data_IF_392817410404
#
_entry.id   IF_392817410404
#
_cell.length_a   1.000
_cell.length_b   1.000
_cell.length_c   1.000
_cell.angle_alpha   90.00
_cell.angle_beta   90.00
_cell.angle_gamma   90.00
#
_symmetry.space_group_name_H-M   'P 1'
#
loop_
_entity.id
_entity.type
_entity.pdbx_description
1 polymer ?
#
# COMPACT_ATOMS: atom_id res chain seq x y z
N UNK A 1 1.09 -3.87 -25.98
CA UNK A 1 0.98 -3.44 -24.32
C UNK A 1 1.16 -4.52 -23.63
N UNK A 2 1.41 -5.07 -22.41
CA UNK A 2 1.82 -6.19 -21.49
C UNK A 2 0.13 -5.86 -20.55
N UNK A 3 -0.58 -6.73 -20.68
CA UNK A 3 -1.95 -6.85 -19.62
C UNK A 3 -0.97 -6.43 -18.30
N UNK A 4 -1.99 -5.58 -17.75
CA UNK A 4 -2.19 -4.60 -16.39
C UNK A 4 -1.81 -5.80 -15.13
N UNK A 5 -1.57 -5.63 -14.22
CA UNK A 5 -1.29 -6.61 -12.84
C UNK A 5 -2.76 -6.44 -12.28
N UNK A 6 -2.75 -5.26 -12.02
CA UNK A 6 -3.87 -4.78 -11.35
C UNK A 6 -5.05 -3.77 -12.22
N UNK A 7 -6.27 -3.82 -12.50
CA UNK A 7 -6.86 -2.95 -13.21
C UNK A 7 -8.27 -3.02 -12.35
N UNK A 8 -8.74 -1.48 -12.82
CA UNK A 8 -10.11 -0.78 -12.24
C UNK A 8 -10.46 -0.14 -13.41
N UNK A 9 -11.71 -0.40 -13.46
CA UNK A 9 -12.45 -0.39 -14.63
C UNK A 9 -13.70 0.39 -14.21
N UNK A 10 -14.32 1.66 -14.72
CA UNK A 10 -15.45 2.77 -13.93
C UNK A 10 -15.51 2.05 -12.45
N UNK A 11 -14.63 2.01 -11.80
CA UNK A 11 -14.73 1.22 -10.12
C UNK A 11 -15.96 2.81 -9.40
N UNK A 12 -17.17 2.73 -8.94
CA UNK A 12 -17.83 3.45 -7.90
C UNK A 12 -18.03 2.36 -6.82
N UNK A 13 -17.59 2.99 -5.70
CA UNK A 13 -17.59 2.44 -4.01
C UNK A 13 -17.83 3.30 -2.97
N UNK A 14 -18.14 2.64 -1.98
CA UNK A 14 -18.30 3.82 -1.05
C UNK A 14 -19.09 2.59 -0.02
N UNK A 15 -20.28 3.06 1.08
CA UNK A 15 -20.58 2.58 2.46
C UNK A 15 -21.77 2.90 2.73
N UNK A 16 -22.35 2.21 2.92
CA UNK A 16 -23.69 2.25 3.01
C UNK A 16 -25.18 3.09 2.05
N UNK A 17 -24.48 2.39 1.04
CA UNK A 17 -25.12 3.25 -0.67
C UNK A 17 -24.66 4.81 -0.91
N UNK A 18 -23.64 5.33 -0.08
CA UNK A 18 -23.11 6.60 -0.30
C UNK A 18 -21.79 5.95 -1.47
N UNK A 19 -21.42 6.80 -2.66
CA UNK A 19 -20.51 6.86 -3.45
C UNK A 19 -19.39 7.58 -2.68
N UNK A 20 -18.52 7.04 -2.12
CA UNK A 20 -16.78 7.44 -1.93
C UNK A 20 -15.65 8.08 -3.08
N UNK A 21 -15.96 6.99 -3.71
CA UNK A 21 -15.38 6.83 -5.19
C UNK A 21 -16.44 6.77 -5.65
N UNK A 22 -16.10 7.34 -7.01
CA UNK A 22 -16.65 8.05 -8.69
C UNK A 22 -15.83 7.59 -10.14
N UNK A 23 -16.47 6.55 -10.23
CA UNK A 23 -16.19 6.31 -11.92
C UNK A 23 -14.17 6.27 -11.91
N UNK A 24 -13.77 5.52 -11.35
CA UNK A 24 -12.58 5.61 -11.01
C UNK A 24 -11.75 4.03 -11.87
N UNK A 25 -10.74 4.77 -13.08
CA UNK A 25 -10.30 3.47 -13.63
C UNK A 25 -8.84 3.54 -13.43
N UNK A 26 -8.24 2.65 -13.44
CA UNK A 26 -6.56 2.64 -12.83
C UNK A 26 -5.71 1.53 -13.47
N UNK A 27 -4.73 1.51 -14.09
CA UNK A 27 -3.72 0.11 -14.75
C UNK A 27 -3.34 0.53 -14.16
N UNK A 28 -2.09 -0.85 -13.24
CA UNK A 28 -0.71 -0.96 -12.78
C UNK A 28 0.03 -2.07 -13.38
N UNK A 29 0.80 -1.74 -14.41
CA UNK A 29 1.57 -2.76 -14.58
C UNK A 29 2.45 -3.49 -13.58
N UNK A 30 3.01 -4.61 -13.57
CA UNK A 30 3.48 -5.54 -13.12
C UNK A 30 5.48 -4.53 -12.80
N UNK A 31 5.58 -4.32 -11.54
CA UNK A 31 6.94 -4.29 -11.19
C UNK A 31 6.81 -2.68 -11.26
N UNK A 32 5.94 -1.97 -11.35
CA UNK A 32 5.61 -0.97 -11.24
C UNK A 32 5.05 0.09 -9.75
N UNK A 33 5.48 1.15 -9.87
CA UNK A 33 5.19 2.44 -8.85
C UNK A 33 4.18 2.79 -8.51
N UNK A 34 3.35 2.98 -8.61
CA UNK A 34 1.78 3.79 -8.76
C UNK A 34 1.59 4.57 -7.37
N UNK A 35 1.76 6.24 -7.22
CA UNK A 35 0.88 6.60 -6.14
C UNK A 35 0.14 7.42 -6.20
N UNK A 36 -0.67 7.24 -5.45
CA UNK A 36 -2.32 7.94 -5.26
C UNK A 36 -1.92 9.22 -4.36
N UNK A 37 -1.85 10.71 -4.86
CA UNK A 37 -1.85 11.74 -4.10
C UNK A 37 -3.42 12.03 -3.55
N UNK A 38 -3.70 13.08 -2.54
CA UNK A 38 -4.82 13.92 -2.14
C UNK A 38 -5.35 14.44 -1.31
N UNK A 39 -5.85 15.13 -0.44
CA UNK A 39 -6.85 15.32 0.63
C UNK A 39 -6.91 14.38 1.62
N UNK A 40 -7.39 14.85 2.96
CA UNK A 40 -7.79 13.47 3.49
C UNK A 40 -9.28 13.58 3.25
N UNK A 41 -9.79 12.46 3.59
CA UNK A 41 -11.02 11.99 3.43
C UNK A 41 -11.51 12.30 2.31
N UNK A 42 -10.57 12.26 0.90
CA UNK A 42 -11.10 12.31 -0.42
C UNK A 42 -11.14 11.06 -1.28
N UNK A 43 -11.32 9.95 -0.28
CA UNK A 43 -10.99 7.85 -0.63
C UNK A 43 -10.06 7.35 -1.23
N UNK A 44 -8.98 8.16 -0.93
CA UNK A 44 -7.65 7.32 -0.63
C UNK A 44 -7.62 6.08 -0.50
N UNK A 45 -7.68 5.94 0.91
CA UNK A 45 -7.71 4.47 1.89
C UNK A 45 -8.99 3.52 1.50
N UNK A 46 -10.45 4.22 0.90
CA UNK A 46 -11.33 3.70 0.43
C UNK A 46 -11.02 2.74 -0.58
N UNK A 47 -10.45 3.37 -2.02
CA UNK A 47 -9.24 2.75 -2.93
C UNK A 47 -8.83 1.11 -2.38
N UNK A 48 -7.82 1.65 -1.50
CA UNK A 48 -7.28 0.37 -0.98
C UNK A 48 -8.05 -0.58 -0.69
N UNK A 49 -9.08 -0.25 0.32
CA UNK A 49 -10.13 -1.11 0.71
C UNK A 49 -10.87 -1.92 -0.30
N UNK A 50 -11.04 -0.72 -1.11
CA UNK A 50 -11.67 -1.84 -2.76
C UNK A 50 -11.23 -2.77 -3.27
N UNK A 51 -9.86 -2.29 -3.75
CA UNK A 51 -8.89 -3.33 -4.01
C UNK A 51 -8.71 -4.64 -3.77
N UNK A 52 -8.52 -4.29 -2.18
CA UNK A 52 -8.54 -5.60 -0.90
C UNK A 52 -9.77 -6.25 -0.63
N UNK A 53 -10.85 -5.79 -1.11
CA UNK A 53 -12.07 -6.52 -1.19
C UNK A 53 -13.04 -6.34 0.53
N UNK A 54 -12.42 -5.48 1.33
CA UNK A 54 -12.71 -4.94 2.32
C UNK A 54 -14.05 -3.89 2.02
N UNK A 55 -14.53 -2.95 1.18
CA UNK A 55 -15.14 -2.67 0.39
C UNK A 55 -15.88 -3.19 -1.17
N UNK A 56 -16.97 -3.26 -1.34
CA UNK A 56 -17.44 -4.18 -2.39
C UNK A 56 -17.61 -3.04 -3.19
N UNK A 57 -17.62 -3.33 -4.81
CA UNK A 57 -17.36 -2.21 -5.56
C UNK A 57 -19.44 -2.11 -5.50
N UNK A 58 -19.68 -0.83 -5.62
CA UNK A 58 -21.04 -0.35 -6.45
C UNK A 58 -20.98 -0.90 -7.98
N UNK A 59 -20.46 -0.11 -8.55
CA UNK A 59 -20.70 -0.66 -10.01
C UNK A 59 -18.66 -0.46 -10.86
N UNK A 60 -18.77 -0.75 -11.82
CA UNK A 60 -17.13 -1.17 -12.42
C UNK A 60 -16.69 -2.39 -12.48
N UNK A 61 -15.71 -2.57 -12.26
CA UNK A 61 -15.01 -4.04 -11.90
C UNK A 61 -13.27 -3.57 -11.76
N UNK A 62 -12.70 -4.54 -10.68
CA UNK A 62 -11.64 -5.00 -10.06
C UNK A 62 -11.34 -6.06 -10.47
N UNK A 63 -9.55 -6.05 -11.62
CA UNK A 63 -9.08 -7.22 -11.90
C UNK A 63 -7.99 -7.02 -11.67
N UNK A 64 -7.43 -8.55 -10.83
CA UNK A 64 -5.84 -8.79 -11.34
C UNK A 64 -5.04 -9.93 -11.21
N UNK A 65 -4.42 -9.77 -12.32
CA UNK A 65 -3.77 -10.81 -13.07
C UNK A 65 -4.79 -11.50 -14.07
N UNK A 66 -5.66 -10.51 -15.08
CA UNK A 66 -7.16 -10.42 -15.48
C UNK A 66 -7.88 -11.62 -15.19
N UNK A 67 -7.86 -11.51 -13.63
CA UNK A 67 -9.02 -12.23 -12.91
C UNK A 67 -9.79 -11.35 -12.34
N UNK A 68 -11.37 -11.50 -12.31
CA UNK A 68 -11.73 -10.44 -10.97
C UNK A 68 -12.11 -10.79 -9.70
N UNK A 69 -11.82 -9.60 -9.13
CA UNK A 69 -12.10 -9.50 -7.65
C UNK A 69 -13.56 -9.24 -7.14
N UNK A 70 -14.42 -9.28 -7.83
CA UNK A 70 -15.84 -8.89 -7.52
C UNK A 70 -16.19 -10.23 -6.70
N UNK A 71 -16.64 -9.74 -5.07
CA UNK A 71 -17.61 -11.05 -4.47
C UNK A 71 -17.09 -11.91 -4.04
N UNK A 72 -15.08 -11.96 -4.30
CA UNK A 72 -14.08 -12.65 -3.24
C UNK A 72 -13.99 -12.16 -2.18
N UNK A 73 -13.83 -12.61 -1.18
CA UNK A 73 -13.31 -12.76 0.06
C UNK A 73 -12.35 -12.75 0.47
N UNK A 74 -11.92 -11.52 1.38
CA UNK A 74 -10.37 -10.96 1.87
C UNK A 74 -9.41 -11.67 1.52
N UNK A 75 -9.39 -13.24 2.00
CA UNK A 75 -8.41 -13.74 2.37
C UNK A 75 -7.98 -14.57 0.77
N UNK A 76 -8.80 -14.93 0.08
CA UNK A 76 -9.19 -15.28 -1.53
C UNK A 76 -7.98 -14.31 -2.11
N UNK A 77 -8.30 -12.57 -2.24
CA UNK A 77 -7.83 -11.57 -2.92
C UNK A 77 -6.48 -11.64 -2.14
N UNK A 78 -6.29 -11.74 -1.09
CA UNK A 78 -4.73 -11.96 -0.51
C UNK A 78 -3.80 -13.62 -1.01
N UNK A 79 -4.74 -14.18 -0.97
CA UNK A 79 -4.43 -15.64 -2.09
C UNK A 79 -3.28 -15.32 -3.32
N UNK A 80 -4.44 -14.19 -4.24
CA UNK A 80 -3.62 -14.05 -5.58
C UNK A 80 -2.79 -12.91 -5.34
N UNK A 81 -2.10 -12.57 -3.89
CA UNK A 81 -1.17 -11.98 -4.12
C UNK A 81 -1.28 -10.32 -3.80
N UNK A 82 -2.44 -10.23 -3.89
CA UNK A 82 -3.13 -8.26 -2.95
C UNK A 82 -2.73 -8.28 -2.11
N UNK A 83 -1.59 -7.72 -1.45
CA UNK A 83 -0.99 -7.40 0.11
C UNK A 83 -1.38 -6.08 0.40
N UNK A 84 -2.44 -5.95 1.57
CA UNK A 84 -2.85 -4.41 1.81
C UNK A 84 -1.88 -4.18 3.30
N UNK A 85 -1.35 -3.17 3.45
CA UNK A 85 -0.45 -2.69 4.73
C UNK A 85 -1.55 -1.33 4.79
N UNK A 86 -2.19 -1.43 5.52
CA UNK A 86 -3.04 -0.40 6.24
C UNK A 86 -2.59 0.63 7.03
N UNK A 87 -2.94 1.71 6.79
CA UNK A 87 -2.71 2.90 7.72
C UNK A 87 -2.59 2.35 9.19
N UNK A 88 -1.21 2.95 10.21
CA UNK A 88 -0.88 2.76 11.35
C UNK A 88 -0.76 1.54 11.89
N UNK A 89 -0.45 1.08 12.93
CA UNK A 89 0.51 -0.15 13.55
C UNK A 89 -0.27 -1.57 13.38
N UNK A 90 -1.20 -1.52 13.60
CA UNK A 90 -2.12 -2.83 13.16
C UNK A 90 -1.45 -4.04 13.93
N UNK A 91 -0.48 -3.69 15.16
CA UNK A 91 0.59 -5.15 15.44
C UNK A 91 -0.41 -6.12 15.95
N UNK A 92 0.19 -7.42 16.81
CA UNK A 92 -0.33 -8.00 17.82
C UNK A 92 0.16 -7.36 19.03
N UNK A 93 0.08 -6.90 19.93
CA UNK A 93 0.91 -6.23 20.84
C UNK A 93 1.49 -6.82 21.94
N UNK A 94 0.80 -8.04 22.30
CA UNK A 94 1.37 -9.16 23.27
C UNK A 94 2.02 -10.56 22.91
N UNK A 95 2.49 -10.06 21.28
CA UNK A 95 3.13 -11.39 20.26
C UNK A 95 4.63 -10.37 20.67
N UNK A 96 5.67 -10.90 20.50
CA UNK A 96 7.20 -10.62 19.96
C UNK A 96 6.78 -10.10 18.62
N UNK A 97 8.24 -9.59 18.18
CA UNK A 97 8.77 -8.86 16.55
C UNK A 97 8.08 -10.02 15.86
N UNK A 98 9.14 -11.20 16.34
CA UNK A 98 9.06 -12.43 15.16
C UNK A 98 7.84 -12.72 14.75
N UNK A 99 6.94 -13.35 16.26
CA UNK A 99 5.72 -13.55 16.05
C UNK A 99 4.79 -12.71 15.33
N UNK A 100 4.64 -11.51 15.38
CA UNK A 100 4.22 -10.99 14.76
C UNK A 100 4.11 -11.23 12.84
N UNK A 101 5.67 -10.82 12.70
CA UNK A 101 6.02 -11.08 11.23
C UNK A 101 5.47 -12.28 10.79
N UNK A 102 5.82 -13.22 11.41
CA UNK A 102 4.95 -15.22 11.32
C UNK A 102 3.88 -15.09 10.91
N UNK A 103 3.21 -14.00 11.98
CA UNK A 103 1.61 -14.24 11.47
C UNK A 103 1.09 -13.73 10.31
N UNK A 104 2.09 -13.12 9.39
CA UNK A 104 2.12 -12.57 7.85
C UNK A 104 1.75 -13.88 7.08
N UNK A 105 2.93 -14.37 7.62
CA UNK A 105 2.92 -15.99 6.62
C UNK A 105 1.72 -17.10 6.97
N UNK A 106 0.35 -16.97 7.14
CA UNK A 106 -0.51 -17.49 7.49
C UNK A 106 -1.31 -18.41 6.42
N UNK A 107 -0.86 -17.92 5.00
CA UNK A 107 -1.05 -18.57 3.92
C UNK A 107 -0.19 -19.56 3.29
N UNK A 108 -0.85 -21.19 3.30
CA UNK A 108 0.27 -21.95 3.15
C UNK A 108 1.65 -21.91 2.39
N UNK A 109 1.44 -21.45 1.00
CA UNK A 109 3.13 -21.13 0.53
C UNK A 109 3.55 -19.87 1.56
N UNK A 110 3.34 -18.85 1.54
CA UNK A 110 4.16 -18.10 2.52
C UNK A 110 4.32 -19.20 3.90
N UNK A 111 3.59 -19.86 4.67
CA UNK A 111 3.84 -20.17 5.84
C UNK A 111 5.15 -21.17 5.20
N UNK A 112 5.52 -21.73 4.56
CA UNK A 112 6.41 -23.08 3.66
C UNK A 112 7.63 -22.14 3.00
N UNK A 113 8.05 -20.70 2.91
CA UNK A 113 8.51 -20.20 2.59
C UNK A 113 8.96 -19.03 4.29
N UNK A 114 8.39 -19.25 5.27
CA UNK A 114 8.61 -18.28 5.78
C UNK A 114 10.12 -18.16 6.75
N UNK A 115 10.98 -18.85 7.06
CA UNK A 115 12.35 -19.30 7.57
C UNK A 115 13.27 -18.49 6.80
N UNK A 116 12.63 -18.33 5.01
CA UNK A 116 13.25 -17.77 4.09
C UNK A 116 13.45 -16.19 4.14
N UNK A 117 11.82 -15.91 4.00
CA UNK A 117 11.29 -14.37 3.89
C UNK A 117 11.64 -13.91 5.09
N UNK A 118 11.77 -14.38 6.49
CA UNK A 118 12.01 -13.39 7.62
C UNK A 118 13.63 -13.31 7.55
N UNK A 119 14.57 -14.00 6.99
CA UNK A 119 15.72 -13.50 7.27
C UNK A 119 15.82 -12.39 5.81
N UNK A 120 15.20 -12.35 4.12
CA UNK A 120 15.07 -11.50 3.86
C UNK A 120 14.64 -9.78 4.60
N UNK A 121 13.34 -10.36 4.96
CA UNK A 121 12.61 -8.73 5.98
C UNK A 121 13.68 -8.25 7.30
N UNK A 122 14.38 -9.34 7.76
CA UNK A 122 15.30 -8.50 8.56
C UNK A 122 16.68 -7.86 7.96
N UNK A 123 16.98 -8.54 6.97
CA UNK A 123 17.90 -8.01 5.84
C UNK A 123 17.19 -6.32 5.62
N UNK A 124 15.97 -6.06 5.47
CA UNK A 124 15.50 -5.11 4.76
C UNK A 124 15.11 -4.15 5.85
N UNK A 125 14.76 -4.64 7.39
CA UNK A 125 14.67 -4.20 8.57
C UNK A 125 15.50 -4.49 9.46
N UNK A 126 16.97 -4.14 9.56
CA UNK A 126 17.29 -4.51 10.75
C UNK A 126 17.22 -4.69 12.17
N UNK A 127 16.88 -3.23 12.35
CA UNK A 127 15.65 -3.12 13.91
C UNK A 127 15.07 -3.63 14.35
N UNK A 128 14.43 -4.63 13.32
CA UNK A 128 13.64 -5.88 13.76
C UNK A 128 13.96 -6.68 14.52
N UNK A 129 15.28 -7.11 13.69
CA UNK A 129 16.25 -8.44 14.21
C UNK A 129 16.63 -8.62 15.14
N UNK A 130 17.81 -7.21 15.78
CA UNK A 130 17.85 -6.99 16.91
C UNK A 130 17.07 -7.12 17.69
N UNK A 131 15.93 -7.04 17.64
CA UNK A 131 14.48 -6.96 18.53
C UNK A 131 13.45 -7.92 18.56
N UNK A 132 13.64 -9.12 17.70
CA UNK A 132 13.13 -9.97 17.57
C UNK A 132 12.38 -10.87 18.51
N UNK A 133 12.64 -11.24 19.99
CA UNK A 133 12.70 -11.51 20.78
C UNK A 133 11.38 -10.60 21.61
N UNK A 134 11.63 -9.36 21.31
CA UNK A 134 10.71 -8.16 21.75
C UNK A 134 9.65 -7.99 21.87
N UNK A 135 8.78 -8.02 22.92
CA UNK A 135 7.24 -7.89 22.95
C UNK A 135 6.64 -6.80 22.23
N UNK A 136 5.89 -6.45 21.52
CA UNK A 136 5.27 -5.38 20.07
C UNK A 136 5.29 -4.12 20.73
N UNK A 137 4.42 -3.89 22.03
CA UNK A 137 3.65 -2.85 22.82
C UNK A 137 4.31 -2.29 23.17
N UNK A 138 6.06 -2.59 23.16
CA UNK A 138 7.26 -2.19 23.69
C UNK A 138 7.52 -1.21 22.55
N UNK A 139 7.99 -1.36 21.64
CA UNK A 139 8.63 -0.53 20.43
C UNK A 139 7.90 0.70 20.53
N UNK A 140 8.89 1.31 19.99
CA UNK A 140 8.24 2.27 19.49
C UNK A 140 7.46 3.15 18.40
N UNK A 141 6.65 4.40 18.29
CA UNK A 141 5.93 4.10 17.12
C UNK A 141 6.03 4.05 15.69
N UNK A 142 7.74 4.38 15.39
CA UNK A 142 8.10 3.63 13.95
C UNK A 142 8.61 2.52 13.95
N UNK A 143 8.72 1.75 14.96
CA UNK A 143 9.44 0.76 15.08
C UNK A 143 8.10 -0.80 14.75
N UNK A 144 6.59 0.10 15.53
CA UNK A 144 5.80 -0.60 14.73
C UNK A 144 5.29 -0.67 13.97
N UNK A 145 5.73 0.50 13.24
CA UNK A 145 5.14 0.66 11.93
C UNK A 145 6.21 -0.10 10.79
N UNK A 146 7.26 -0.03 11.03
CA UNK A 146 7.94 -1.00 10.46
C UNK A 146 7.84 -2.35 10.31
N UNK A 147 7.09 -2.88 11.93
CA UNK A 147 6.41 -4.43 11.56
C UNK A 147 5.42 -4.30 11.22
N UNK A 148 4.54 -3.59 11.20
CA UNK A 148 3.18 -3.81 10.08
C UNK A 148 3.77 -3.77 8.46
N UNK A 149 4.45 -3.01 8.14
CA UNK A 149 5.56 -3.42 6.67
C UNK A 149 5.95 -4.64 6.90
N UNK A 150 6.76 -5.21 7.59
CA UNK A 150 7.56 -6.57 7.49
C UNK A 150 6.85 -7.66 7.92
N UNK A 151 5.23 -7.26 7.93
CA UNK A 151 4.41 -8.58 8.65
C UNK A 151 3.39 -8.81 7.09
N UNK A 152 3.47 -7.27 6.31
CA UNK A 152 2.67 -7.78 4.92
C UNK A 152 3.79 -8.26 4.09
N UNK A 153 5.20 -7.93 4.28
CA UNK A 153 5.88 -8.58 3.21
C UNK A 153 6.04 -9.95 3.53
N UNK A 154 5.38 -10.49 4.81
CA UNK A 154 5.86 -11.65 4.99
C UNK A 154 4.81 -12.89 4.14
N UNK A 155 3.86 -12.20 3.96
CA UNK A 155 2.81 -12.72 2.93
C UNK A 155 3.34 -13.38 1.44
N UNK A 156 4.33 -12.28 0.92
CA UNK A 156 4.94 -12.71 -0.36
C UNK A 156 4.15 -12.71 -1.84
N UNK A 157 3.15 -11.84 -1.58
CA UNK A 157 2.33 -11.19 -2.33
C UNK A 157 3.10 -10.31 -3.91
N UNK A 158 2.45 -10.12 -4.99
CA UNK A 158 2.33 -9.53 -5.77
C UNK A 158 2.61 -8.58 -5.94
N UNK A 159 1.65 -7.40 -5.41
CA UNK A 159 1.36 -6.10 -5.35
C UNK A 159 1.08 -5.42 -3.91
N UNK A 160 1.95 -4.44 -3.50
CA UNK A 160 1.76 -4.12 -2.26
C UNK A 160 0.95 -2.72 -2.24
N UNK A 161 -0.32 -2.99 -1.78
CA UNK A 161 -1.28 -1.63 -1.12
C UNK A 161 -0.83 -0.85 0.48
N UNK A 162 -0.60 -0.14 0.14
CA UNK A 162 0.67 0.59 1.08
C UNK A 162 -0.24 2.27 1.32
N UNK A 163 -0.76 2.11 2.80
CA UNK A 163 -1.73 3.04 3.05
C UNK A 163 -1.39 4.12 3.86
N UNK A 164 -0.69 5.36 3.47
CA UNK A 164 -0.67 6.37 4.42
C UNK A 164 0.65 5.85 5.27
N UNK A 165 2.06 5.36 4.81
CA UNK A 165 2.95 4.91 5.73
C UNK A 165 3.96 6.11 6.60
N UNK A 166 3.82 7.21 6.42
CA UNK A 166 4.51 8.54 6.70
C UNK A 166 3.21 8.80 7.85
N UNK A 167 2.74 9.10 8.05
CA UNK A 167 1.55 9.42 8.78
C UNK A 167 2.19 9.78 10.07
N UNK A 168 2.16 10.91 10.62
CA UNK A 168 2.10 10.76 11.91
C UNK A 168 3.62 10.40 12.79
N UNK A 169 4.56 10.27 11.96
CA UNK A 169 5.71 9.74 12.26
C UNK A 169 6.95 10.81 12.14
N UNK A 170 7.93 10.63 13.19
CA UNK A 170 9.15 11.62 12.79
C UNK A 170 10.13 11.59 11.79
N UNK A 171 10.71 12.81 10.93
CA UNK A 171 11.19 12.59 9.97
C UNK A 171 12.15 11.60 9.84
N UNK A 172 12.99 11.12 10.42
CA UNK A 172 14.03 10.25 10.79
C UNK A 172 13.22 8.91 10.85
N UNK A 173 12.18 8.54 10.69
CA UNK A 173 11.41 6.91 10.58
C UNK A 173 10.96 6.93 9.18
N UNK A 174 10.24 8.43 8.79
CA UNK A 174 9.88 8.39 7.26
C UNK A 174 10.89 8.05 6.63
N UNK A 175 12.14 8.55 6.39
CA UNK A 175 13.21 8.70 5.59
C UNK A 175 13.65 6.99 5.44
N UNK A 176 13.92 6.69 6.79
CA UNK A 176 13.67 4.89 6.85
C UNK A 176 12.70 4.17 6.20
N UNK A 177 11.43 4.25 6.15
CA UNK A 177 10.33 3.47 5.26
C UNK A 177 10.13 3.76 4.20
N UNK A 178 10.91 5.34 3.59
CA UNK A 178 10.28 5.10 2.24
C UNK A 178 12.38 5.10 1.42
N UNK A 179 13.41 4.10 2.65
CA UNK A 179 14.43 3.44 1.50
C UNK A 179 13.77 2.07 1.73
N UNK A 180 13.09 1.45 2.62
CA UNK A 180 12.82 0.20 2.07
C UNK A 180 12.23 0.16 1.07
N UNK A 181 10.77 1.04 1.12
CA UNK A 181 9.91 1.23 -0.24
C UNK A 181 10.85 1.41 -1.70
N UNK A 182 12.03 2.33 -1.34
CA UNK A 182 12.94 2.44 -2.86
C UNK A 182 13.43 0.99 -3.00
N UNK A 183 13.94 0.91 -1.91
CA UNK A 183 14.91 -0.98 -1.84
C UNK A 183 13.72 -1.43 -2.54
N UNK A 184 12.46 -2.14 -2.00
CA UNK A 184 11.82 -2.79 -2.88
C UNK A 184 11.06 -2.81 -4.49
N UNK A 185 10.84 -1.14 -4.67
CA UNK A 185 10.72 -0.76 -5.99
C UNK A 185 12.20 -1.39 -7.17
N UNK A 186 13.21 -1.58 -6.54
CA UNK A 186 14.72 -1.76 -7.02
C UNK A 186 14.35 -3.10 -7.11
N UNK A 187 13.82 -3.90 -6.25
CA UNK A 187 13.71 -5.13 -6.41
C UNK A 187 13.23 -5.50 -7.21
N UNK A 188 12.43 -5.01 -8.19
CA UNK A 188 10.79 -4.87 -8.52
C UNK A 188 9.44 -5.67 -8.54
N UNK A 189 9.34 -5.01 -7.31
CA UNK A 189 8.12 -5.20 -6.53
C UNK A 189 7.08 -4.13 -7.00
N UNK A 190 6.02 -4.62 -7.01
CA UNK A 190 4.71 -3.61 -7.53
C UNK A 190 3.98 -2.95 -6.65
N UNK A 191 4.27 -1.78 -6.80
CA UNK A 191 3.80 -1.06 -5.26
C UNK A 191 2.21 0.02 -5.58
N UNK A 192 1.60 0.01 -5.28
CA UNK A 192 0.36 1.13 -4.84
C UNK A 192 0.20 1.55 -3.51
N UNK A 193 1.34 3.26 -4.09
CA UNK A 193 1.56 3.88 -2.10
C UNK A 193 0.67 5.27 -2.44
N UNK A 194 -0.45 5.23 -1.08
CA UNK A 194 -1.49 6.31 -1.07
C UNK A 194 -0.34 7.33 0.08
N UNK A 195 -0.33 8.62 -0.52
CA UNK A 195 0.39 9.48 0.36
C UNK A 195 -0.38 11.02 0.09
N UNK A 196 0.55 11.76 1.47
CA UNK A 196 -0.38 13.24 1.29
C UNK A 196 1.14 13.95 0.86
N UNK A 197 1.85 13.57 0.80
CA UNK A 197 3.35 14.18 0.64
C UNK A 197 3.71 14.08 -0.61
N UNK A 198 3.98 15.00 -1.79
CA UNK A 198 4.02 14.96 -2.79
C UNK A 198 5.89 14.88 -3.27
N UNK A 199 6.24 15.96 -1.87
CA UNK A 199 7.84 15.61 -2.48
C UNK A 199 8.88 14.68 -2.04
N UNK A 200 8.34 13.59 -1.05
CA UNK A 200 8.76 12.32 -1.03
C UNK A 200 8.15 11.14 -2.41
N UNK A 201 7.24 11.01 -2.09
CA UNK A 201 6.36 10.37 -3.48
C UNK A 201 7.43 10.35 -5.19
N UNK A 202 7.31 11.70 -5.30
CA UNK A 202 7.96 12.10 -6.73
C UNK A 202 9.20 11.13 -6.96
N UNK A 203 10.35 11.12 -5.97
CA UNK A 203 11.14 9.88 -5.85
C UNK A 203 11.54 8.56 -6.09
N UNK A 204 10.14 8.29 -5.94
CA UNK A 204 9.81 6.60 -6.24
C UNK A 204 8.81 5.99 -7.44
N UNK A 205 7.60 7.41 -7.32
CA UNK A 205 6.70 6.65 -8.19
C UNK A 205 6.86 6.95 -9.90
N UNK A 206 6.57 5.87 -10.33
CA UNK A 206 6.58 6.23 -11.85
C UNK A 206 5.39 7.34 -12.48
N UNK A 207 4.33 6.80 -11.95
CA UNK A 207 3.30 7.52 -12.53
C UNK A 207 2.09 8.46 -10.90
N UNK A 208 2.36 9.24 -10.83
CA UNK A 208 0.88 9.57 -10.00
C UNK A 208 -0.49 10.02 -10.46
N UNK A 209 -1.16 9.67 -9.59
CA UNK A 209 -2.64 10.33 -9.39
C UNK A 209 -3.29 11.10 -8.13
N UNK A 210 -3.70 11.82 -8.71
CA UNK A 210 -4.10 13.30 -7.50
C UNK A 210 -5.71 12.62 -7.55
N UNK A 211 -6.11 12.45 -6.61
CA UNK A 211 -7.67 11.70 -6.30
C UNK A 211 -7.93 12.93 -4.97
N UNK A 212 -9.29 13.08 -6.02
CA UNK A 212 -10.09 14.39 -5.11
C UNK A 212 -11.45 14.58 -5.29
N UNK A 213 -12.23 14.65 -4.13
CA UNK A 213 -13.69 13.97 -3.68
C UNK A 213 -14.21 12.97 -4.56
N UNK A 214 -13.18 11.93 -4.46
CA UNK A 214 -13.67 10.57 -4.91
C UNK A 214 -13.34 10.20 -6.35
N UNK A 215 -12.99 11.34 -7.48
CA UNK A 215 -12.78 10.78 -8.42
C UNK A 215 -10.88 11.36 -8.85
N UNK A 216 -10.36 10.38 -10.27
CA UNK A 216 -9.03 11.35 -10.42
C UNK A 216 -9.19 12.63 -10.86
N UNK A 217 -8.40 13.53 -10.72
CA UNK A 217 -8.82 15.10 -11.62
C UNK A 217 -7.42 15.24 -12.30
N UNK A 218 -6.05 14.53 -12.10
CA UNK A 218 -5.06 14.48 -12.93
C UNK A 218 -4.46 13.14 -12.60
N UNK A 219 -3.19 12.73 -13.20
CA UNK A 219 -2.84 11.59 -13.37
C UNK A 219 -1.20 12.10 -14.41
N UNK A 220 -0.07 11.18 -14.00
CA UNK A 220 0.98 12.19 -14.92
C UNK A 220 2.23 11.94 -13.95
N UNK A 221 3.07 11.70 -14.96
CA UNK A 221 4.57 11.28 -14.56
C UNK A 221 4.79 12.14 -13.34
N UNK A 222 5.76 11.85 -11.90
CA UNK A 222 6.61 13.15 -11.07
C UNK A 222 6.39 14.05 -11.52
N UNK A 223 7.75 14.46 -12.31
CA UNK A 223 8.34 15.84 -13.60
C UNK A 223 6.99 16.39 -13.67
N UNK A 224 5.65 16.55 -14.46
CA UNK A 224 4.60 17.11 -14.77
C UNK A 224 4.18 17.59 -13.69
N UNK A 225 4.27 16.87 -12.82
CA UNK A 225 2.89 17.38 -11.51
C UNK A 225 3.71 18.64 -10.47
N UNK A 226 5.10 18.47 -10.84
CA UNK A 226 5.96 19.92 -10.29
C UNK A 226 5.87 21.09 -11.26
N UNK A 227 5.82 21.00 -12.42
CA UNK A 227 5.12 21.94 -13.39
C UNK A 227 3.83 22.82 -13.07
N UNK A 228 2.93 22.22 -12.83
CA UNK A 228 1.15 22.42 -12.46
C UNK A 228 1.74 22.79 -10.83
N UNK A 229 1.82 23.80 -10.35
CA UNK A 229 2.26 24.67 -8.83
C UNK A 229 0.47 25.06 -8.63
N UNK A 230 -0.11 25.38 -9.79
CA UNK A 230 -1.91 25.94 -9.65
C UNK A 230 -2.60 24.24 -8.94
N UNK A 231 -2.59 23.16 -9.54
CA UNK A 231 -2.23 21.90 -9.21
C UNK A 231 -2.35 21.50 -7.84
N UNK A 232 -0.79 22.05 -7.20
CA UNK A 232 -0.40 21.60 -5.86
C UNK A 232 -0.98 22.86 -5.02
N UNK A 233 -1.18 23.78 -5.23
CA UNK A 233 -1.79 25.35 -4.04
C UNK A 233 -3.49 24.41 -3.67
N UNK A 234 -3.62 24.31 -5.13
CA UNK A 234 -5.19 24.09 -4.84
C UNK A 234 -6.02 23.07 -4.03
N UNK A 235 -5.03 21.76 -4.58
CA UNK A 235 -5.55 20.76 -3.76
C UNK A 235 -4.59 20.00 -2.41
N UNK A 236 -3.23 20.46 -2.49
CA UNK A 236 -2.80 19.48 -1.88
C UNK A 236 -1.80 20.90 -0.65
N UNK A 237 -2.37 22.02 -0.76
CA UNK A 237 -2.34 22.97 0.08
C UNK A 237 -1.07 23.51 0.29
N UNK A 238 -0.32 24.36 -0.71
CA UNK A 238 1.16 24.37 -0.82
C UNK A 238 1.37 25.61 0.40
#
# INVERSE_FOLDING_TARGET
MAEPLLELDHVTAGYHGQAVLRDISLAIAEGSVVTIIGPNGHGKSTLLRTISGLVQPMSGEVRFDGQSLRGRKVHEIVALGVVHIPQGDLIFPDMTVRDNLLMGAYLPDAHAEADTRIVEIFSLLPKLEERQNQIARTLSGGERRMLGIGRGLMTGGQILLVDEPSLGLAPIVIDQIYAVITRLRDEGRTILLVEENVSRVSEIAESIHLLDNGSFVWQGPPEELQLHQEILETYLGG
#
